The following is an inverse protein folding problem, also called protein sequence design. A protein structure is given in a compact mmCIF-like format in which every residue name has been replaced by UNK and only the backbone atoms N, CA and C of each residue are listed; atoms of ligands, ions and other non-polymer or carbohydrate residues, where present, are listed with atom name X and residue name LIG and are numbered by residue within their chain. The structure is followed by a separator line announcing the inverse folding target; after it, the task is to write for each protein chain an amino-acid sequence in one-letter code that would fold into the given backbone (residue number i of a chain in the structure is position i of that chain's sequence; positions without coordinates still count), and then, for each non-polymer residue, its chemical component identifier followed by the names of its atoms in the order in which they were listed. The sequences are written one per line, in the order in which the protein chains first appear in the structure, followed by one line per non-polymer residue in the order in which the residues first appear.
data_IF_557515916136
#
_entry.id   IF_557515916136
#
_cell.length_a   1.000
_cell.length_b   1.000
_cell.length_c   1.000
_cell.angle_alpha   90.00
_cell.angle_beta   90.00
_cell.angle_gamma   90.00
#
_symmetry.space_group_name_H-M   'P 1'
#
loop_
_entity.id
_entity.type
_entity.pdbx_description
1 polymer ?
#
# COMPACT_ATOMS: atom_id res chain seq x y z
N UNK A 1 -5.39 -22.61 -15.23
CA UNK A 1 -4.10 -22.40 -15.19
C UNK A 1 -3.89 -21.32 -13.84
N UNK A 2 -3.05 -20.99 -12.95
CA UNK A 2 -2.70 -19.86 -11.80
C UNK A 2 -2.77 -19.45 -12.47
N UNK A 3 -3.34 -17.73 -12.18
CA UNK A 3 -2.73 -16.93 -12.28
C UNK A 3 -1.11 -16.54 -11.18
N UNK A 4 0.12 -15.63 -11.85
CA UNK A 4 0.70 -15.82 -11.03
C UNK A 4 0.86 -14.46 -9.94
N UNK A 5 1.18 -14.88 -8.65
CA UNK A 5 1.20 -13.86 -7.53
C UNK A 5 2.37 -12.70 -7.64
N UNK A 6 1.51 -11.42 -7.82
CA UNK A 6 2.38 -10.21 -7.07
C UNK A 6 2.15 -10.35 -5.81
N UNK A 7 3.35 -9.63 -5.33
CA UNK A 7 3.25 -8.99 -3.63
C UNK A 7 4.17 -7.72 -3.91
N UNK A 8 3.73 -6.89 -3.20
CA UNK A 8 4.25 -5.12 -3.11
C UNK A 8 3.50 -4.42 -1.92
N UNK A 9 4.02 -3.44 -1.78
CA UNK A 9 3.11 -2.38 -0.91
C UNK A 9 4.35 -1.23 -0.23
N UNK A 10 3.93 -0.68 0.94
CA UNK A 10 4.41 0.77 1.03
C UNK A 10 4.84 0.68 2.62
N UNK A 11 5.32 1.30 3.16
CA UNK A 11 5.69 1.94 4.48
C UNK A 11 4.77 3.03 4.49
N UNK A 12 3.71 3.04 5.48
CA UNK A 12 2.86 4.91 5.91
C UNK A 12 4.36 5.62 6.01
N UNK A 13 4.95 6.02 5.86
CA UNK A 13 5.93 7.07 5.91
C UNK A 13 5.72 8.79 5.94
N UNK A 14 4.69 9.01 5.26
CA UNK A 14 3.74 10.47 5.18
C UNK A 14 2.50 10.37 5.27
N UNK A 15 2.17 11.64 5.20
CA UNK A 15 0.46 11.52 5.25
C UNK A 15 -0.37 11.68 4.08
N UNK A 16 0.28 11.78 2.96
CA UNK A 16 -0.42 11.16 1.41
C UNK A 16 0.70 10.84 0.64
N UNK A 17 0.09 9.76 -0.21
CA UNK A 17 0.97 9.65 -1.76
C UNK A 17 0.78 11.05 -2.60
N UNK A 18 1.80 11.33 -3.51
CA UNK A 18 1.89 12.09 -4.44
C UNK A 18 2.01 11.61 -5.53
N UNK A 19 2.07 12.57 -6.96
CA UNK A 19 2.22 12.27 -8.21
C UNK A 19 3.21 11.16 -8.14
N UNK A 20 4.65 11.03 -7.88
CA UNK A 20 5.67 10.20 -8.06
C UNK A 20 4.75 8.87 -7.57
N UNK A 21 4.28 8.72 -6.58
CA UNK A 21 3.29 7.23 -5.94
C UNK A 21 2.45 6.98 -7.25
N UNK A 22 1.87 8.12 -7.74
CA UNK A 22 0.86 7.36 -9.02
C UNK A 22 1.53 6.82 -10.16
N UNK A 23 2.92 7.92 -10.47
CA UNK A 23 3.18 7.26 -11.76
C UNK A 23 4.55 6.14 -11.77
N UNK A 24 4.98 6.17 -10.36
CA UNK A 24 6.04 5.37 -9.95
C UNK A 24 5.68 3.87 -9.96
N UNK A 25 4.32 3.71 -8.94
CA UNK A 25 4.29 1.91 -8.84
C UNK A 25 2.42 2.29 -9.42
N UNK A 26 1.12 2.75 -8.59
CA UNK A 26 0.12 2.60 -8.27
C UNK A 26 -0.55 2.60 -9.48
N UNK A 27 -0.03 3.45 -10.67
CA UNK A 27 -0.79 2.96 -12.05
C UNK A 27 -0.07 1.68 -12.71
N UNK A 28 0.46 1.10 -12.48
CA UNK A 28 1.17 -0.42 -12.83
C UNK A 28 0.55 -1.31 -11.92
N UNK A 29 0.18 -0.71 -10.80
CA UNK A 29 -0.69 -1.80 -9.33
C UNK A 29 -1.82 -2.40 -9.96
N UNK A 30 -2.00 -0.66 -10.92
CA UNK A 30 -3.83 -0.84 -11.30
C UNK A 30 -3.92 -1.86 -12.38
N UNK A 31 -2.84 -1.90 -12.86
CA UNK A 31 -3.31 -2.63 -14.33
C UNK A 31 -2.93 -4.69 -13.83
N UNK A 32 -2.18 -4.55 -12.69
CA UNK A 32 -1.58 -6.09 -12.88
C UNK A 32 -2.48 -6.44 -11.67
N UNK A 33 -3.22 -5.96 -10.92
CA UNK A 33 -4.53 -6.73 -10.48
C UNK A 33 -5.32 -7.60 -11.47
N UNK A 34 -5.38 -7.12 -12.64
CA UNK A 34 -6.76 -8.18 -13.97
C UNK A 34 -5.77 -9.09 -14.25
N UNK A 35 -4.41 -9.35 -14.34
CA UNK A 35 -3.67 -10.16 -14.88
C UNK A 35 -2.88 -11.16 -13.62
N UNK A 36 -2.95 -10.86 -12.58
CA UNK A 36 -2.42 -11.41 -11.26
C UNK A 36 -2.93 -11.86 -9.93
N UNK A 37 -2.92 -12.59 -9.19
CA UNK A 37 -3.11 -12.35 -8.03
C UNK A 37 -2.23 -11.46 -6.80
N UNK A 38 -2.82 -10.66 -6.72
CA UNK A 38 -2.13 -9.40 -5.82
C UNK A 38 -2.54 -8.83 -4.74
N UNK A 39 -1.40 -8.70 -3.88
CA UNK A 39 -1.22 -8.61 -2.84
C UNK A 39 -0.80 -7.53 -2.51
N UNK A 40 -1.22 -5.91 -1.53
CA UNK A 40 -1.00 -5.43 -1.15
C UNK A 40 -0.55 -5.02 0.33
N UNK A 41 0.95 -4.86 0.85
CA UNK A 41 0.80 -5.07 2.32
C UNK A 41 1.13 -3.38 2.63
N UNK A 42 0.25 -3.03 3.63
CA UNK A 42 0.81 -2.03 4.29
C UNK A 42 1.72 -1.88 5.39
N UNK A 43 3.27 -1.39 5.09
CA UNK A 43 4.25 -2.21 6.04
C UNK A 43 4.44 -1.20 7.37
N UNK A 44 3.73 -1.28 8.12
CA UNK A 44 3.97 -0.40 9.31
C UNK A 44 4.88 -0.71 10.10
N UNK A 45 5.14 -2.18 10.60
CA UNK A 45 6.14 -2.58 11.34
C UNK A 45 7.50 -2.09 10.68
N UNK A 46 7.47 -2.15 9.44
CA UNK A 46 9.11 -1.50 9.21
C UNK A 46 8.97 0.09 9.31
N UNK A 47 8.09 0.67 9.65
CA UNK A 47 8.61 2.28 9.99
C UNK A 47 9.04 1.76 11.39
N UNK A 48 9.19 1.07 12.05
CA UNK A 48 10.16 0.63 13.29
C UNK A 48 11.48 0.81 13.28
N UNK A 49 11.76 0.71 12.34
CA UNK A 49 13.58 0.42 11.77
C UNK A 49 14.16 1.60 12.05
N UNK A 50 13.33 2.74 11.29
CA UNK A 50 13.69 4.23 11.01
C UNK A 50 13.01 5.30 11.92
N UNK A 51 11.83 5.17 12.80
CA UNK A 51 10.90 5.66 13.43
C UNK A 51 10.18 5.66 14.45
N UNK A 52 10.75 4.72 15.67
CA UNK A 52 10.84 4.33 16.60
C UNK A 52 10.32 5.27 17.71
N UNK A 53 10.25 7.00 17.93
CA UNK A 53 9.80 7.64 18.99
C UNK A 53 8.26 7.19 18.75
N UNK A 54 7.85 7.26 20.13
CA UNK A 54 6.36 7.48 20.53
C UNK A 54 5.25 8.29 19.43
N UNK A 55 5.61 9.29 19.03
CA UNK A 55 4.77 10.59 18.21
C UNK A 55 4.96 9.48 17.24
N UNK A 56 5.92 9.49 15.96
CA UNK A 56 5.67 8.65 15.50
C UNK A 56 4.71 7.07 14.83
N UNK A 57 5.14 6.47 15.80
CA UNK A 57 4.48 5.34 15.95
C UNK A 57 2.39 5.51 16.12
N UNK A 58 2.40 6.21 17.08
CA UNK A 58 0.76 6.65 17.15
C UNK A 58 0.13 7.26 15.78
N UNK A 59 1.59 7.98 14.70
CA UNK A 59 0.68 8.40 13.64
C UNK A 59 0.64 7.01 12.27
N UNK A 60 1.57 6.44 12.82
CA UNK A 60 1.32 5.24 12.03
C UNK A 60 0.16 4.80 11.55
N UNK A 61 -1.11 4.60 12.22
CA UNK A 61 -2.49 4.14 12.31
C UNK A 61 -3.01 5.00 11.30
N UNK A 62 -2.90 6.35 11.60
CA UNK A 62 -3.52 7.73 10.49
C UNK A 62 -3.22 7.08 8.97
N UNK A 63 -1.89 7.61 8.92
CA UNK A 63 -1.15 7.34 7.54
C UNK A 63 -1.63 5.88 6.72
N UNK A 64 -1.34 4.59 7.47
CA UNK A 64 -1.61 3.14 7.16
C UNK A 64 -3.63 3.74 6.29
N UNK A 65 -3.93 4.34 6.97
CA UNK A 65 -5.72 4.39 6.45
C UNK A 65 -5.37 5.49 5.50
N UNK A 66 -4.36 5.97 5.35
CA UNK A 66 -4.84 7.46 3.93
C UNK A 66 -4.10 7.04 2.79
N UNK A 67 -2.99 5.49 3.33
CA UNK A 67 -2.74 4.77 2.25
C UNK A 67 -3.45 3.79 1.37
N UNK A 68 -4.47 3.53 2.37
CA UNK A 68 -5.48 2.07 1.59
C UNK A 68 -6.64 3.14 0.85
N UNK A 69 -6.90 4.54 1.74
CA UNK A 69 -7.74 5.26 0.87
C UNK A 69 -7.29 5.89 -0.46
N UNK A 70 -6.14 5.83 -0.46
CA UNK A 70 -5.72 6.46 -1.37
C UNK A 70 -5.19 5.28 -2.98
N UNK A 71 -5.11 4.13 -2.49
CA UNK A 71 -5.22 3.19 -3.15
C UNK A 71 -6.14 2.39 -3.82
N UNK A 72 -7.49 2.57 -2.65
CA UNK A 72 -8.72 2.43 -3.65
C UNK A 72 -9.39 3.77 -4.48
N UNK A 73 -8.86 4.55 -4.09
CA UNK A 73 -9.45 6.46 -4.82
C UNK A 73 -8.71 6.28 -6.31
N UNK A 74 -7.55 5.43 -6.29
CA UNK A 74 -6.48 5.71 -7.74
C UNK A 74 -7.34 4.21 -8.57
N UNK A 75 -8.02 3.26 -8.05
CA UNK A 75 -8.92 2.06 -8.62
C UNK A 75 -7.59 0.85 -8.44
N UNK A 76 -7.42 0.46 -7.26
CA UNK A 76 -7.09 -0.43 -6.25
C UNK A 76 -8.10 -1.17 -5.82
N UNK A 77 -9.07 -2.12 -6.80
CA UNK A 77 -10.42 -2.69 -6.16
C UNK A 77 -10.34 -3.89 -5.28
N UNK A 78 -10.56 -3.80 -3.94
CA UNK A 78 -10.39 -4.83 -3.14
C UNK A 78 -11.17 -6.25 -3.28
N UNK A 79 -12.16 -6.27 -4.22
CA UNK A 79 -12.36 -7.53 -5.23
C UNK A 79 -11.63 -8.36 -5.58
N UNK A 80 -10.32 -7.84 -6.48
CA UNK A 80 -8.88 -8.42 -7.01
C UNK A 80 -8.01 -8.43 -6.28
N UNK A 81 -7.91 -7.28 -5.55
CA UNK A 81 -6.74 -7.41 -4.24
C UNK A 81 -6.63 -7.32 -3.33
N UNK A 82 -6.15 -7.93 -2.64
CA UNK A 82 -6.30 -8.75 -1.13
C UNK A 82 -5.12 -7.22 -0.57
N UNK A 83 -5.47 -6.30 -0.23
CA UNK A 83 -4.78 -5.32 1.15
C UNK A 83 -4.84 -5.49 1.96
N UNK A 84 -3.69 -5.68 2.93
CA UNK A 84 -3.65 -5.94 4.45
C UNK A 84 -2.51 -5.24 4.98
N UNK A 85 -2.60 -5.25 6.25
CA UNK A 85 -1.74 -4.60 7.45
C UNK A 85 -0.64 -5.84 7.64
N UNK A 86 0.86 -5.18 8.01
CA UNK A 86 1.46 -6.16 8.60
C UNK A 86 1.36 -6.72 9.40
#
# INVERSE_FOLDING_TARGET
MSRPVMLTGDRPTGDKLHIGHLVGTLLNRVKVQDTHDTFILVADLHMLTTKPSKDEILAVRDRAAEYVKTYLSVGIDPAKTTIYLQ
#
